data_IF_690036653776
#
_entry.id   IF_690036653776
#
_cell.length_a   1.000
_cell.length_b   1.000
_cell.length_c   1.000
_cell.angle_alpha   90.00
_cell.angle_beta   90.00
_cell.angle_gamma   90.00
#
_symmetry.space_group_name_H-M   'P 1'
#
loop_
_entity.id
_entity.type
_entity.pdbx_description
1 polymer ?
#
# COMPACT_ATOMS: atom_id res chain seq x y z
N UNK A 1 -19.47 6.24 2.55
CA UNK A 1 -18.52 4.77 2.00
C UNK A 1 -17.28 4.95 2.82
N UNK A 2 -16.74 4.23 2.99
CA UNK A 2 -15.72 3.62 3.49
C UNK A 2 -14.27 3.68 2.14
N UNK A 3 -13.24 4.55 2.84
CA UNK A 3 -11.69 4.77 1.43
C UNK A 3 -10.86 4.36 2.65
N UNK A 4 -9.61 3.18 1.66
CA UNK A 4 -8.84 2.76 2.24
C UNK A 4 -8.34 3.98 3.04
N UNK A 5 -7.52 5.18 2.37
CA UNK A 5 -6.98 6.20 2.78
C UNK A 5 -7.39 6.57 3.88
N UNK A 6 -8.56 6.83 4.54
CA UNK A 6 -8.99 7.67 5.55
C UNK A 6 -9.16 6.45 6.44
N UNK A 7 -9.14 4.75 6.06
CA UNK A 7 -8.69 3.63 7.06
C UNK A 7 -7.99 3.73 7.30
N UNK A 8 -6.50 3.67 6.77
CA UNK A 8 -5.42 3.95 7.27
C UNK A 8 -4.99 5.00 7.78
N UNK A 9 -5.68 6.33 7.63
CA UNK A 9 -5.18 7.98 8.75
C UNK A 9 -6.22 6.83 9.99
N UNK A 10 -7.26 6.61 10.04
CA UNK A 10 -8.04 5.98 11.34
C UNK A 10 -7.02 5.43 12.08
N UNK A 11 -6.44 4.06 11.64
CA UNK A 11 -6.07 3.08 12.19
C UNK A 11 -4.75 3.45 12.74
N UNK A 12 -4.13 4.31 11.93
CA UNK A 12 -2.66 5.14 12.79
C UNK A 12 -2.91 5.69 13.54
N UNK A 13 -4.01 6.47 13.90
CA UNK A 13 -4.24 7.74 14.63
C UNK A 13 -4.08 6.71 15.95
N UNK A 14 -5.61 5.90 15.84
CA UNK A 14 -6.26 5.45 16.94
C UNK A 14 -4.63 4.27 17.47
N UNK A 15 -3.75 3.77 16.68
CA UNK A 15 -2.66 3.22 17.18
C UNK A 15 -1.88 4.10 18.09
N UNK A 16 -1.61 5.04 17.14
CA UNK A 16 -0.66 5.89 18.05
C UNK A 16 -1.26 6.85 19.17
N UNK A 17 -2.60 7.19 19.28
CA UNK A 17 -3.43 7.38 20.94
C UNK A 17 -3.12 6.09 21.79
N UNK A 18 -3.33 5.27 21.33
CA UNK A 18 -3.02 3.96 22.38
C UNK A 18 -4.22 3.33 23.31
N UNK A 19 -4.00 2.58 24.16
CA UNK A 19 -5.05 2.19 25.21
C UNK A 19 -5.90 1.57 25.00
N UNK A 20 -6.60 1.00 25.78
CA UNK A 20 -7.85 0.01 25.44
C UNK A 20 -8.92 0.71 24.84
N UNK A 21 -9.62 2.18 24.93
CA UNK A 21 -10.52 2.41 24.33
C UNK A 21 -10.28 2.56 22.68
N UNK A 22 -9.03 3.23 22.39
CA UNK A 22 -8.72 3.17 21.24
C UNK A 22 -8.78 1.77 20.67
N UNK A 23 -7.79 0.69 20.88
CA UNK A 23 -7.57 0.00 20.29
C UNK A 23 -9.09 -1.18 19.87
N UNK A 24 -9.74 -1.28 21.02
CA UNK A 24 -11.05 -2.10 21.18
C UNK A 24 -11.71 -1.05 20.27
N UNK A 25 -12.08 -0.37 19.70
CA UNK A 25 -12.42 0.82 18.53
C UNK A 25 -12.37 0.44 17.37
N UNK A 26 -11.53 -0.62 17.29
CA UNK A 26 -10.99 -1.25 15.76
C UNK A 26 -11.67 -2.75 15.90
N UNK A 27 -12.56 -2.69 15.29
CA UNK A 27 -13.51 -3.79 14.56
C UNK A 27 -12.68 -4.74 13.31
N UNK A 28 -11.72 -5.55 13.42
CA UNK A 28 -11.05 -6.33 12.53
C UNK A 28 -11.75 -7.16 12.11
N UNK A 29 -12.54 -8.01 11.42
CA UNK A 29 -13.08 -8.61 11.51
C UNK A 29 -14.44 -7.67 10.13
N UNK A 30 -15.02 -6.24 10.24
CA UNK A 30 -15.36 -5.36 9.78
C UNK A 30 -14.10 -4.54 8.92
N UNK A 31 -13.34 -4.47 9.14
CA UNK A 31 -11.68 -3.76 8.05
C UNK A 31 -11.65 -4.72 7.49
N UNK A 32 -11.46 -6.43 7.87
CA UNK A 32 -10.99 -7.45 6.64
C UNK A 32 -11.75 -7.59 5.72
N UNK A 33 -12.78 -7.64 6.15
CA UNK A 33 -13.96 -8.04 5.26
C UNK A 33 -14.05 -6.92 4.36
N UNK A 34 -13.93 -5.18 4.52
CA UNK A 34 -13.73 -4.08 3.67
C UNK A 34 -12.98 -4.44 2.67
N UNK A 35 -11.38 -5.01 3.20
CA UNK A 35 -10.10 -4.89 2.54
C UNK A 35 -10.22 -6.23 1.00
N UNK A 36 -11.02 -7.17 1.95
CA UNK A 36 -11.67 -8.13 0.83
C UNK A 36 -12.06 -7.77 -0.38
N UNK A 37 -13.37 -7.04 -0.07
CA UNK A 37 -14.24 -6.47 -1.12
C UNK A 37 -13.15 -5.62 -2.02
N UNK A 38 -12.54 -4.92 -1.51
CA UNK A 38 -11.44 -3.74 -2.33
C UNK A 38 -10.13 -4.80 -2.98
N UNK A 39 -9.85 -5.87 -2.88
CA UNK A 39 -9.05 -6.83 -3.34
C UNK A 39 -9.70 -6.99 -5.22
N UNK A 40 -8.53 -6.46 -5.75
CA UNK A 40 -8.88 -6.79 -7.49
C UNK A 40 -7.99 -7.85 -7.86
N UNK A 41 -8.77 -8.15 -9.15
CA UNK A 41 -7.77 -9.58 -9.47
C UNK A 41 -6.86 -9.16 -10.33
N UNK A 42 -6.65 -7.94 -10.49
CA UNK A 42 -4.91 -7.63 -11.04
C UNK A 42 -3.86 -8.10 -10.14
N UNK A 43 -4.23 -7.68 -9.09
CA UNK A 43 -3.42 -7.74 -7.23
C UNK A 43 -3.24 -6.58 -7.02
N UNK A 44 -4.00 -5.50 -7.54
CA UNK A 44 -4.04 -4.56 -6.74
C UNK A 44 -5.19 -3.91 -5.73
N UNK A 45 -5.63 -3.18 -5.29
CA UNK A 45 -7.06 -2.70 -4.19
C UNK A 45 -7.90 -1.88 -5.25
N UNK A 46 -9.15 -1.34 -4.76
CA UNK A 46 -9.68 -0.02 -5.01
C UNK A 46 -9.57 0.74 -3.36
N UNK A 47 -9.61 1.75 -3.81
CA UNK A 47 -9.13 2.80 -3.27
C UNK A 47 -11.13 3.01 -2.22
N UNK A 48 -12.16 2.56 -2.72
CA UNK A 48 -12.91 2.76 -1.83
C UNK A 48 -14.30 1.77 -3.15
N UNK A 49 -15.22 1.24 -2.85
CA UNK A 49 -16.06 0.97 -3.92
C UNK A 49 -16.34 1.10 -5.24
N UNK A 50 -15.96 0.67 -6.47
CA UNK A 50 -15.66 1.45 -7.71
C UNK A 50 -14.85 2.80 -8.27
N UNK A 51 -14.00 2.93 -6.81
CA UNK A 51 -12.70 4.02 -6.89
C UNK A 51 -11.67 3.47 -7.73
N UNK A 52 -10.59 4.10 -7.80
CA UNK A 52 -9.23 3.89 -8.47
C UNK A 52 -8.98 2.70 -7.84
N UNK A 53 -7.47 2.21 -8.62
CA UNK A 53 -6.66 1.26 -8.76
C UNK A 53 -4.99 2.01 -8.82
N UNK A 54 -4.68 1.96 -7.99
CA UNK A 54 -3.23 2.44 -7.82
C UNK A 54 -2.52 2.06 -6.58
N UNK A 55 -1.54 2.12 -6.67
CA UNK A 55 -0.11 1.62 -5.24
C UNK A 55 -0.51 2.53 -4.60
N UNK A 56 -0.99 3.48 -3.96
CA UNK A 56 -1.31 4.11 -2.65
C UNK A 56 -2.78 2.72 -1.86
N UNK A 57 -3.61 2.06 -2.50
CA UNK A 57 -4.97 1.40 -2.29
C UNK A 57 -4.21 -0.16 -2.07
N UNK A 58 -2.64 -0.83 -2.82
CA UNK A 58 -1.80 -1.78 -2.14
C UNK A 58 -1.34 -1.09 -0.66
N UNK A 59 -0.79 -0.06 -0.69
CA UNK A 59 -0.11 0.06 0.38
C UNK A 59 -1.32 0.34 1.60
N UNK A 60 -2.36 1.29 1.36
CA UNK A 60 -3.14 1.44 2.87
C UNK A 60 -3.86 0.02 3.12
N UNK A 61 -4.10 -0.52 2.68
CA UNK A 61 -4.58 -1.90 2.50
C UNK A 61 -3.94 -3.11 3.39
N UNK A 62 -2.43 -3.22 2.94
CA UNK A 62 -1.61 -4.07 3.30
C UNK A 62 -0.71 -3.28 4.63
N UNK A 63 -0.67 -1.99 4.90
CA UNK A 63 -0.29 -1.58 6.10
C UNK A 63 -1.50 -1.82 7.07
N UNK A 64 -2.48 -1.66 6.75
CA UNK A 64 -3.92 -1.59 7.70
C UNK A 64 -3.97 -3.21 7.90
N UNK A 65 -3.73 -4.26 7.34
CA UNK A 65 -3.99 -5.69 7.22
C UNK A 65 -2.83 -6.59 8.08
N UNK A 66 -1.26 -5.93 7.94
CA UNK A 66 -0.42 -5.80 8.63
C UNK A 66 -0.14 -5.71 10.34
N UNK A 67 -1.06 -3.89 10.42
CA UNK A 67 -0.54 -3.73 11.56
C UNK A 67 -1.93 -4.27 12.51
N UNK A 68 -2.94 -4.56 11.85
CA UNK A 68 -4.18 -5.40 13.05
C UNK A 68 -4.53 -6.36 12.94
N UNK A 69 -2.95 -6.94 12.41
CA UNK A 69 -2.18 -8.61 12.57
C UNK A 69 -3.64 -9.52 11.72
N UNK A 70 -4.10 -9.05 10.66
CA UNK A 70 -4.87 -9.29 9.64
C UNK A 70 -4.88 -10.07 8.32
N UNK A 71 -3.29 -9.69 7.94
CA UNK A 71 -3.10 -9.96 6.73
C UNK A 71 -2.79 -11.56 6.54
N UNK A 72 -3.20 -12.17 5.14
CA UNK A 72 -3.13 -13.19 4.92
C UNK A 72 -2.86 -13.45 3.18
N UNK A 73 -2.81 -14.92 2.70
CA UNK A 73 -2.58 -15.24 1.49
C UNK A 73 -3.36 -14.23 0.91
N UNK A 74 -4.84 -14.06 1.09
CA UNK A 74 -5.50 -13.48 -0.06
C UNK A 74 -5.32 -12.33 -0.45
N UNK A 75 -5.33 -11.51 0.80
CA UNK A 75 -4.95 -10.05 0.60
C UNK A 75 -3.64 -10.00 -0.27
N UNK A 76 -2.45 -10.84 0.33
CA UNK A 76 -1.67 -10.94 -0.23
C UNK A 76 -1.46 -11.13 -1.94
N UNK A 77 -1.96 -12.20 -2.19
CA UNK A 77 -2.37 -12.64 -3.57
C UNK A 77 -1.90 -11.24 -4.76
N UNK A 78 -0.92 -11.84 -5.62
CA UNK A 78 -0.55 -10.95 -6.78
C UNK A 78 -0.40 -9.39 -6.08
N UNK A 79 0.08 -9.25 -5.13
CA UNK A 79 0.31 -7.59 -5.05
C UNK A 79 1.51 -7.33 -5.26
N UNK A 80 2.71 -7.89 -5.26
CA UNK A 80 4.05 -7.82 -5.86
C UNK A 80 4.14 -7.98 -7.37
N UNK A 81 2.94 -8.76 -7.93
CA UNK A 81 3.21 -8.84 -9.51
C UNK A 81 2.42 -7.35 -9.89
N UNK A 82 1.55 -7.13 -9.08
CA UNK A 82 1.08 -5.89 -9.83
C UNK A 82 2.29 -4.64 -9.31
N UNK A 83 2.75 -4.46 -8.42
CA UNK A 83 3.82 -3.39 -7.73
C UNK A 83 5.02 -3.35 -8.70
N UNK A 84 5.46 -4.88 -8.99
CA UNK A 84 6.97 -4.80 -10.08
C UNK A 84 6.41 -4.68 -11.38
N UNK A 85 5.28 -4.58 -11.86
CA UNK A 85 4.52 -3.61 -12.74
C UNK A 85 4.69 -2.15 -12.91
N UNK A 86 4.59 -1.54 -12.08
CA UNK A 86 4.52 -0.32 -11.91
C UNK A 86 6.32 0.17 -11.72
N UNK A 87 6.79 -0.60 -11.55
CA UNK A 87 8.44 -0.03 -11.45
C UNK A 87 8.95 0.59 -12.82
N UNK A 88 9.04 1.72 -13.22
CA UNK A 88 9.44 2.47 -14.24
C UNK A 88 10.76 2.36 -14.61
N UNK A 89 11.55 2.33 -15.89
CA UNK A 89 12.46 2.75 -16.67
C UNK A 89 13.55 3.59 -15.78
N UNK A 90 13.12 4.43 -15.01
CA UNK A 90 13.70 5.25 -13.81
C UNK A 90 13.84 4.87 -12.77
N UNK A 91 13.71 3.91 -12.56
CA UNK A 91 13.86 3.06 -11.23
C UNK A 91 12.66 3.02 -10.23
N UNK A 92 11.76 4.14 -9.77
CA UNK A 92 11.20 4.80 -9.29
C UNK A 92 9.60 3.92 -9.70
N UNK A 93 8.75 3.80 -8.94
CA UNK A 93 7.68 3.61 -8.78
C UNK A 93 6.35 4.29 -9.25
N UNK A 94 5.47 3.79 -10.19
CA UNK A 94 4.27 4.44 -10.81
C UNK A 94 2.95 4.78 -9.84
N UNK A 95 1.76 4.98 -10.27
CA UNK A 95 0.75 4.91 -9.49
C UNK A 95 0.10 3.77 -10.67
N UNK A 96 0.27 3.31 -11.30
CA UNK A 96 -0.12 2.70 -12.11
C UNK A 96 0.59 1.88 -13.40
N UNK A 97 0.81 0.73 -14.06
CA UNK A 97 1.74 0.25 -15.19
C UNK A 97 1.68 0.91 -16.29
N UNK A 98 2.65 1.88 -16.42
CA UNK A 98 3.10 2.80 -17.65
C UNK A 98 2.90 4.05 -17.42
N UNK A 99 2.87 4.40 -15.80
CA UNK A 99 2.68 6.01 -15.63
C UNK A 99 4.08 6.14 -15.38
N UNK A 100 4.51 7.63 -15.07
CA UNK A 100 5.74 8.07 -14.46
C UNK A 100 6.21 7.89 -12.97
N UNK A 101 7.45 7.71 -12.80
CA UNK A 101 7.88 7.31 -11.53
C UNK A 101 7.36 8.47 -10.88
N UNK A 102 6.97 8.51 -9.56
CA UNK A 102 6.43 9.16 -8.54
C UNK A 102 7.07 8.82 -7.08
N UNK A 103 7.27 9.72 -6.57
CA UNK A 103 8.32 9.58 -5.05
C UNK A 103 6.99 9.16 -4.10
N UNK A 104 5.94 9.66 -4.27
CA UNK A 104 4.72 9.27 -3.13
C UNK A 104 4.55 7.70 -3.55
N UNK A 105 4.08 7.23 -4.38
CA UNK A 105 3.79 5.97 -5.25
C UNK A 105 5.37 4.77 -5.23
N UNK A 106 6.30 5.31 -4.92
CA UNK A 106 7.37 4.86 -5.13
C UNK A 106 7.75 4.32 -3.51
N UNK A 107 7.22 5.35 -2.41
CA UNK A 107 6.64 5.35 -0.69
C UNK A 107 6.30 3.63 -0.94
N UNK A 108 4.91 3.85 -1.72
CA UNK A 108 3.84 3.05 -1.16
C UNK A 108 4.32 1.77 -1.71
N UNK A 109 4.81 1.72 -2.90
CA UNK A 109 4.96 0.36 -3.23
C UNK A 109 6.26 -0.57 -2.54
N UNK A 110 7.29 0.36 -2.45
CA UNK A 110 8.48 -0.40 -1.86
C UNK A 110 7.91 -0.32 -0.43
N UNK A 111 6.98 0.46 0.53
CA UNK A 111 6.86 -0.26 1.41
C UNK A 111 5.68 -1.19 1.63
N UNK A 112 5.13 -1.08 0.46
CA UNK A 112 4.20 -2.92 0.14
C UNK A 112 4.90 -4.17 0.26
N UNK A 113 5.71 -3.43 -0.44
CA UNK A 113 6.58 -4.93 -1.08
C UNK A 113 7.74 -5.20 0.68
N UNK A 114 8.04 -4.54 1.00
CA UNK A 114 8.93 -4.85 2.44
C UNK A 114 7.73 -5.55 3.35
N UNK A 115 6.74 -4.72 3.47
CA UNK A 115 5.62 -5.63 4.62
C UNK A 115 4.98 -7.32 4.27
N UNK A 116 4.95 -7.32 2.76
CA UNK A 116 5.32 -8.51 2.01
C UNK A 116 5.81 -9.69 1.84
N UNK A 117 7.42 -9.01 2.48
CA UNK A 117 8.42 -10.10 2.38
C UNK A 117 8.87 -9.81 0.89
N UNK A 118 8.57 -9.30 0.01
CA UNK A 118 9.33 -9.34 -1.46
C UNK A 118 9.98 -8.31 -1.83
N UNK A 119 10.24 -7.35 -1.07
CA UNK A 119 11.02 -6.09 -1.70
C UNK A 119 12.46 -6.67 -2.54
N UNK A 120 12.92 -8.07 -2.49
CA UNK A 120 13.55 -8.24 -3.09
C UNK A 120 13.89 -8.61 -4.81
N UNK A 121 12.20 -8.74 -5.09
CA UNK A 121 11.78 -8.59 -6.69
C UNK A 121 11.99 -7.09 -7.02
N UNK A 122 12.18 -5.95 -6.38
CA UNK A 122 12.47 -4.53 -7.32
C UNK A 122 14.04 -4.70 -7.52
N UNK A 123 14.29 -3.98 -8.47
CA UNK A 123 15.42 -2.97 -8.80
C UNK A 123 15.59 -2.38 -7.80
N UNK A 124 16.17 -2.71 -6.31
CA UNK A 124 16.48 -1.80 -5.47
C UNK A 124 17.71 -1.02 -5.65
N UNK A 125 18.33 -1.23 -6.31
CA UNK A 125 20.11 -0.19 -6.74
C UNK A 125 19.59 1.05 -7.95
N UNK A 126 18.52 0.45 -8.12
CA UNK A 126 17.70 1.84 -9.31
C UNK A 126 16.57 2.66 -8.37
N UNK A 127 15.52 1.94 -7.29
CA UNK A 127 15.32 2.66 -6.57
C UNK A 127 15.74 3.69 -5.76
N UNK A 128 17.30 3.24 -5.21
CA UNK A 128 17.94 4.07 -4.29
C UNK A 128 18.79 5.52 -5.14
N UNK A 129 19.05 4.66 -6.27
CA UNK A 129 19.09 6.68 -7.21
C UNK A 129 18.46 7.14 -7.89
N UNK A 130 16.91 6.71 -7.77
CA UNK A 130 15.67 7.82 -8.06
C UNK A 130 15.17 8.51 -7.22
N UNK A 131 15.44 7.71 -6.19
CA UNK A 131 15.35 8.63 -4.55
C UNK A 131 16.11 9.48 -4.19
N UNK A 132 17.55 9.09 -4.38
CA UNK A 132 18.92 10.11 -4.02
C UNK A 132 18.50 11.70 -5.11
N UNK A 133 18.32 11.37 -6.73
CA UNK A 133 18.49 12.35 -7.58
C UNK A 133 16.78 12.83 -7.29
N UNK A 134 15.75 12.81 -6.59
CA UNK A 134 14.52 13.56 -6.34
C UNK A 134 14.58 14.60 -4.67
N UNK A 135 16.21 13.99 -4.29
CA UNK A 135 16.41 14.85 -3.12
C UNK A 135 16.14 16.39 -3.30
N UNK A 136 16.02 16.86 -4.86
CA UNK A 136 15.85 18.86 -4.92
C UNK A 136 14.24 18.78 -5.01
N UNK A 137 12.80 17.90 -5.30
CA UNK A 137 11.93 18.03 -5.49
C UNK A 137 10.98 17.37 -4.29
N UNK A 138 11.37 17.28 -3.52
CA UNK A 138 10.25 16.94 -2.06
C UNK A 138 10.56 17.99 -0.57
N UNK A 139 9.86 19.20 -1.20
CA UNK A 139 9.77 20.37 -0.31
C UNK A 139 8.17 21.01 -0.62
#
# INVERSE_FOLDING_TARGET
MPHLATTYAAVNSLITLGGQAALSSINRDKVYAFLQRMKDPSGCFRMHEKGELDVRACYTAISVASILNILDYQLVENVGNYIISCQTYEGGIAGEPGSEAHGGYTFCGLATMILINEAHRLDLPAVIVTLNSNRLVVL
#
